data_IF_173105686090
#
_entry.id   IF_173105686090
#
_cell.length_a   1.000
_cell.length_b   1.000
_cell.length_c   1.000
_cell.angle_alpha   90.00
_cell.angle_beta   90.00
_cell.angle_gamma   90.00
#
_symmetry.space_group_name_H-M   'P 1'
#
loop_
_entity.id
_entity.type
_entity.pdbx_description
1 polymer ?
#
# COMPACT_ATOMS: atom_id res chain seq x y z
N UNK A 1 26.49 10.65 34.41
CA UNK A 1 26.33 10.81 32.80
C UNK A 1 24.11 10.59 32.45
N UNK A 2 23.55 11.61 32.13
CA UNK A 2 22.60 11.24 32.48
C UNK A 2 21.64 10.09 31.56
N UNK A 3 20.96 9.49 32.12
CA UNK A 3 20.02 8.68 30.78
C UNK A 3 19.08 9.65 30.06
N UNK A 4 19.76 9.73 28.71
CA UNK A 4 18.91 9.89 27.82
C UNK A 4 17.31 9.19 27.71
N UNK A 5 16.01 10.00 28.38
CA UNK A 5 14.83 9.01 27.55
C UNK A 5 14.82 8.80 26.77
N UNK A 6 14.74 7.83 26.50
CA UNK A 6 14.26 6.88 24.70
C UNK A 6 13.17 7.71 24.54
N UNK A 7 12.87 8.62 24.04
CA UNK A 7 11.83 9.31 23.39
C UNK A 7 10.63 8.00 22.62
N UNK A 8 9.95 7.29 23.12
CA UNK A 8 9.11 6.43 22.83
C UNK A 8 8.28 7.63 21.41
N UNK A 9 7.93 6.88 20.31
CA UNK A 9 7.34 7.76 19.11
C UNK A 9 5.92 7.63 19.52
N UNK A 10 5.59 9.29 19.91
CA UNK A 10 4.54 9.92 20.17
C UNK A 10 3.73 9.85 18.91
N UNK A 11 2.91 9.15 18.08
CA UNK A 11 1.90 9.72 16.81
C UNK A 11 1.15 11.43 17.34
N UNK A 12 1.29 11.70 16.01
CA UNK A 12 0.56 13.18 16.71
C UNK A 12 -0.40 13.17 16.83
N UNK A 13 -1.18 14.25 17.75
CA UNK A 13 -2.34 14.13 18.48
C UNK A 13 -2.57 15.41 17.28
N UNK A 14 -4.37 15.67 17.14
CA UNK A 14 -5.31 16.95 16.45
C UNK A 14 -6.28 16.91 16.90
N UNK A 15 -7.08 17.77 17.58
CA UNK A 15 -8.48 18.39 18.11
C UNK A 15 -9.57 17.56 17.53
N UNK A 16 -9.29 17.67 16.30
CA UNK A 16 -10.22 16.85 15.02
C UNK A 16 -9.29 16.08 13.42
N UNK A 17 -9.99 14.48 13.89
CA UNK A 17 -9.46 14.22 12.37
C UNK A 17 -9.68 14.75 10.86
N UNK A 18 -11.06 15.39 10.82
CA UNK A 18 -11.11 16.28 10.01
C UNK A 18 -10.45 17.18 8.86
N UNK A 19 -9.62 17.91 9.91
CA UNK A 19 -8.40 18.43 9.52
C UNK A 19 -7.20 18.32 8.64
N UNK A 20 -6.79 17.01 8.60
CA UNK A 20 -5.77 16.00 8.84
C UNK A 20 -6.21 15.72 6.67
N UNK A 21 -7.90 14.95 7.76
CA UNK A 21 -8.15 14.19 5.92
C UNK A 21 -8.39 15.42 5.08
N UNK A 22 -9.00 16.51 5.39
CA UNK A 22 -8.64 17.71 4.08
C UNK A 22 -7.58 18.20 3.73
N UNK A 23 -6.57 17.90 4.55
CA UNK A 23 -5.16 18.04 4.14
C UNK A 23 -4.46 17.14 3.42
N UNK A 24 -4.81 15.75 3.84
CA UNK A 24 -4.64 14.45 2.89
C UNK A 24 -5.77 14.40 1.46
N UNK A 25 -7.04 14.94 1.66
CA UNK A 25 -7.44 15.40 0.14
C UNK A 25 -7.24 15.97 -0.05
N UNK A 26 -6.49 17.17 -0.34
CA UNK A 26 -6.51 18.65 -0.72
C UNK A 26 -4.51 17.95 -1.49
N UNK A 27 -3.76 17.40 -0.68
CA UNK A 27 -2.43 16.72 -1.71
C UNK A 27 -2.79 15.50 -2.29
N UNK A 28 -3.61 14.93 -2.11
CA UNK A 28 -4.09 13.63 -3.34
C UNK A 28 -4.86 13.94 -4.39
N UNK A 29 -5.91 15.09 -4.48
CA UNK A 29 -6.57 15.06 -5.80
C UNK A 29 -5.97 15.16 -6.79
N UNK A 30 -4.99 16.40 -6.94
CA UNK A 30 -4.00 16.49 -8.34
C UNK A 30 -3.07 15.30 -8.40
N UNK A 31 -3.10 14.16 -7.82
CA UNK A 31 -2.13 13.24 -8.04
C UNK A 31 -3.00 11.95 -8.77
N UNK A 32 -4.30 11.82 -7.92
CA UNK A 32 -5.66 11.02 -8.30
C UNK A 32 -5.93 11.86 -10.08
N UNK A 33 -5.88 13.21 -10.15
CA UNK A 33 -6.81 13.60 -10.97
C UNK A 33 -7.91 13.61 -10.63
N UNK A 34 -9.01 13.48 -9.77
CA UNK A 34 -9.76 13.55 -9.38
C UNK A 34 -10.70 14.79 -8.64
N UNK A 35 -11.72 15.39 -9.47
CA UNK A 35 -11.82 16.60 -8.99
C UNK A 35 -12.63 16.19 -7.27
N UNK A 36 -13.60 15.14 -7.04
CA UNK A 36 -14.27 15.50 -6.17
C UNK A 36 -13.60 13.80 -5.14
N UNK A 37 -13.05 14.40 -4.06
CA UNK A 37 -12.44 13.24 -3.02
C UNK A 37 -12.71 14.03 -1.96
N UNK A 38 -12.76 13.04 -0.81
CA UNK A 38 -13.17 12.92 0.20
C UNK A 38 -12.93 11.61 0.98
N UNK A 39 -12.59 12.03 2.32
CA UNK A 39 -13.00 10.56 3.47
C UNK A 39 -14.03 10.62 4.15
N UNK A 40 -14.43 9.62 4.11
CA UNK A 40 -15.78 9.38 4.47
C UNK A 40 -15.18 8.26 5.79
N UNK A 41 -16.60 8.08 7.12
CA UNK A 41 -15.85 7.61 8.17
C UNK A 41 -16.57 5.96 8.00
N UNK A 42 -15.54 5.33 7.87
CA UNK A 42 -16.21 3.80 7.48
C UNK A 42 -16.44 3.00 9.01
N UNK A 43 -15.72 2.99 10.04
CA UNK A 43 -15.87 2.51 11.10
C UNK A 43 -15.33 3.92 12.16
N UNK A 44 -16.59 3.45 12.69
CA UNK A 44 -16.19 3.81 14.38
C UNK A 44 -17.05 2.80 15.86
N UNK A 45 -15.64 2.28 16.23
CA UNK A 45 -15.76 1.97 17.58
C UNK A 45 -15.11 2.78 18.36
N UNK A 46 -15.18 2.15 19.89
CA UNK A 46 -15.01 2.94 21.00
C UNK A 46 -13.32 3.53 20.91
N UNK A 47 -12.61 2.59 19.99
CA UNK A 47 -10.79 2.20 19.85
C UNK A 47 -10.82 2.51 18.68
N UNK A 48 -11.07 3.04 18.00
CA UNK A 48 -10.73 3.54 16.26
C UNK A 48 -11.74 4.37 15.73
N UNK A 49 -11.34 5.31 14.73
CA UNK A 49 -11.75 5.76 14.12
C UNK A 49 -11.00 5.40 12.39
N UNK A 50 -11.60 4.84 11.37
CA UNK A 50 -11.33 4.48 9.88
C UNK A 50 -12.21 5.45 8.98
N UNK A 51 -11.60 5.97 8.20
CA UNK A 51 -11.54 6.95 7.18
C UNK A 51 -11.31 6.52 5.95
N UNK A 52 -12.16 5.97 4.89
CA UNK A 52 -11.87 5.66 3.57
C UNK A 52 -11.95 6.87 2.45
N UNK A 53 -10.94 7.00 1.35
CA UNK A 53 -11.21 7.54 0.51
C UNK A 53 -12.27 7.22 -0.56
N UNK A 54 -13.41 8.20 -0.67
CA UNK A 54 -14.27 8.03 -1.76
C UNK A 54 -14.24 9.05 -3.15
N UNK A 55 -15.09 8.67 -3.87
CA UNK A 55 -15.37 9.46 -5.32
C UNK A 55 -16.60 9.98 -5.35
N UNK A 56 -17.29 11.04 -4.78
CA UNK A 56 -18.90 11.57 -4.71
C UNK A 56 -19.43 11.50 -5.88
N UNK A 57 -18.71 11.63 -7.02
CA UNK A 57 -19.64 11.47 -8.69
C UNK A 57 -19.70 10.58 -9.03
N UNK A 58 -18.56 9.29 -9.15
CA UNK A 58 -18.90 8.25 -9.80
C UNK A 58 -19.48 7.21 -8.39
N UNK A 59 -20.00 6.45 -9.06
CA UNK A 59 -21.39 4.71 -8.07
C UNK A 59 -19.69 4.52 -7.44
N UNK A 60 -20.61 3.97 -6.15
CA UNK A 60 -19.40 3.68 -5.16
C UNK A 60 -18.87 1.87 -5.82
N UNK A 61 -17.62 2.06 -6.11
CA UNK A 61 -17.19 0.86 -6.89
C UNK A 61 -16.41 -0.19 -5.68
N UNK A 62 -16.28 -1.01 -5.43
CA UNK A 62 -15.53 -1.98 -4.30
C UNK A 62 -15.14 -2.67 -4.76
N UNK A 63 -13.83 -3.47 -3.87
CA UNK A 63 -12.53 -4.30 -4.10
C UNK A 63 -13.12 -5.06 -2.52
N UNK A 64 -11.94 -6.71 -2.72
CA UNK A 64 -12.42 -7.59 -1.96
C UNK A 64 -10.93 -7.67 -1.35
N UNK A 65 -10.43 -7.97 0.01
CA UNK A 65 -8.85 -8.81 -0.37
C UNK A 65 -9.23 -9.91 0.16
N UNK A 66 -7.70 -10.20 0.76
CA UNK A 66 -7.30 -11.82 0.83
C UNK A 66 -8.45 -12.37 1.99
N UNK A 67 -8.45 -10.96 2.89
CA UNK A 67 -9.40 -11.60 4.22
C UNK A 67 -10.65 -11.68 4.06
N UNK A 68 -11.30 -11.48 3.08
CA UNK A 68 -12.94 -10.83 2.91
C UNK A 68 -13.10 -9.46 3.61
N UNK A 69 -12.19 -8.80 3.98
CA UNK A 69 -12.79 -7.37 3.77
C UNK A 69 -12.71 -6.66 2.31
N UNK A 70 -13.93 -5.49 2.67
CA UNK A 70 -14.71 -4.99 1.34
C UNK A 70 -13.96 -3.65 1.44
N UNK A 71 -13.38 -2.80 0.57
CA UNK A 71 -13.19 -1.99 0.36
C UNK A 71 -13.70 -0.65 -0.79
N UNK A 72 -13.67 0.74 -0.06
CA UNK A 72 -14.19 1.29 -1.33
C UNK A 72 -12.73 2.08 -2.40
N UNK A 73 -13.23 1.75 -3.37
CA UNK A 73 -11.64 1.74 -4.32
C UNK A 73 -12.28 2.80 -5.31
N UNK A 74 -11.15 3.53 -5.69
CA UNK A 74 -11.14 4.58 -6.81
C UNK A 74 -10.41 4.42 -8.03
N UNK A 75 -10.53 4.73 -9.32
CA UNK A 75 -9.20 4.26 -10.60
C UNK A 75 -8.33 5.40 -10.64
N UNK A 76 -7.51 4.74 -10.34
CA UNK A 76 -5.70 4.95 -9.75
C UNK A 76 -5.26 5.83 -11.26
N UNK A 77 -5.58 4.65 -12.23
CA UNK A 77 -4.59 4.40 -13.73
C UNK A 77 -6.05 4.74 -15.12
N UNK A 78 -6.58 5.72 -15.13
CA UNK A 78 -8.04 5.73 -15.82
C UNK A 78 -7.06 5.84 -17.49
N UNK A 79 -6.26 5.89 -18.11
CA UNK A 79 -5.47 5.63 -19.39
C UNK A 79 -4.98 4.49 -19.33
N UNK A 80 -5.58 3.43 -18.58
CA UNK A 80 -4.85 1.85 -18.71
C UNK A 80 -6.07 0.93 -19.29
N UNK A 81 -6.43 1.36 -20.60
CA UNK A 81 -7.72 0.49 -20.96
C UNK A 81 -7.92 -0.97 -20.33
N UNK A 82 -7.28 -1.42 -21.11
CA UNK A 82 -6.40 -3.53 -20.92
C UNK A 82 -6.77 -3.78 -19.94
N UNK A 83 -6.54 -3.41 -18.48
CA UNK A 83 -6.82 -3.70 -17.36
C UNK A 83 -6.57 -2.43 -16.40
N UNK A 84 -7.95 -2.67 -15.19
CA UNK A 84 -7.82 -1.13 -14.82
C UNK A 84 -7.49 -1.13 -13.29
N UNK A 85 -6.27 -0.49 -12.80
CA UNK A 85 -6.41 -0.29 -11.58
C UNK A 85 -6.78 0.56 -10.83
N UNK A 86 -6.96 -0.17 -9.26
CA UNK A 86 -7.85 0.47 -8.47
C UNK A 86 -6.92 0.74 -6.93
N UNK A 87 -6.90 1.93 -6.65
CA UNK A 87 -6.97 2.30 -5.42
C UNK A 87 -7.54 2.22 -4.18
N UNK A 88 -7.65 1.90 -2.96
CA UNK A 88 -8.29 2.02 -1.51
C UNK A 88 -7.59 2.84 -0.73
N UNK A 89 -7.54 4.13 0.18
CA UNK A 89 -6.70 4.62 0.91
C UNK A 89 -7.42 5.22 2.17
N UNK A 90 -6.85 4.63 3.33
CA UNK A 90 -7.59 4.36 4.40
C UNK A 90 -6.53 5.05 5.99
N UNK A 91 -7.20 6.09 6.26
CA UNK A 91 -6.69 6.70 7.67
C UNK A 91 -7.15 6.22 8.59
N UNK A 92 -6.47 6.03 9.60
CA UNK A 92 -7.01 5.58 11.02
C UNK A 92 -6.51 6.17 12.31
N UNK A 93 -6.99 6.68 13.08
CA UNK A 93 -7.23 7.37 13.99
C UNK A 93 -7.75 6.47 15.88
N UNK A 94 -7.02 7.00 16.94
CA UNK A 94 -7.34 7.05 18.44
C UNK A 94 -8.29 7.91 18.96
N UNK A 95 -9.15 7.63 18.92
CA UNK A 95 -10.07 8.53 20.52
C UNK A 95 -9.23 8.47 21.59
N UNK A 96 -9.04 10.04 21.90
CA UNK A 96 -8.26 10.12 23.44
C UNK A 96 -9.32 10.86 23.99
N UNK A 97 -9.78 10.37 25.17
CA UNK A 97 -10.37 11.25 26.42
C UNK A 97 -9.89 10.97 27.34
N UNK A 98 -9.81 12.60 27.94
CA UNK A 98 -9.47 13.06 29.33
C UNK A 98 -10.42 12.92 30.44
N UNK A 99 -9.48 12.30 31.51
CA UNK A 99 -10.64 11.68 32.53
C UNK A 99 -11.43 12.80 33.18
N UNK A 100 -13.03 12.00 32.06
CA UNK A 100 -14.26 12.45 33.10
C UNK A 100 -14.84 11.02 32.75
N UNK A 101 -15.70 11.09 33.23
CA UNK A 101 -16.77 9.56 33.41
C UNK A 101 -17.72 9.97 32.58
N UNK A 102 -18.04 10.55 31.87
CA UNK A 102 -19.06 11.15 30.49
C UNK A 102 -19.20 11.51 29.56
N UNK A 103 -17.90 11.40 28.84
CA UNK A 103 -17.95 12.01 27.40
C UNK A 103 -18.14 11.16 26.13
N UNK A 104 -19.26 11.38 25.79
CA UNK A 104 -19.40 10.92 24.54
C UNK A 104 -18.45 11.32 23.48
N UNK A 105 -17.97 12.28 23.24
CA UNK A 105 -16.97 12.50 21.65
C UNK A 105 -15.15 12.95 22.84
N UNK A 106 -14.51 12.33 21.80
CA UNK A 106 -13.07 12.60 22.28
C UNK A 106 -13.07 14.14 21.87
N UNK A 107 -11.54 13.85 23.05
CA UNK A 107 -10.75 15.45 23.21
C UNK A 107 -10.08 15.96 21.81
N UNK A 108 -9.44 15.15 21.74
CA UNK A 108 -8.67 14.65 20.70
C UNK A 108 -8.62 13.49 20.39
N UNK A 109 -7.80 13.56 19.12
CA UNK A 109 -7.65 12.48 17.90
C UNK A 109 -6.28 11.84 17.68
N UNK A 110 -5.56 10.69 18.01
CA UNK A 110 -4.71 10.02 18.12
C UNK A 110 -4.04 9.72 16.28
N UNK A 111 -3.54 9.83 15.50
CA UNK A 111 -3.15 9.75 14.17
C UNK A 111 -2.40 7.97 14.39
N UNK A 112 -2.69 6.94 14.07
CA UNK A 112 -2.62 5.26 14.11
C UNK A 112 -2.17 5.01 13.12
N UNK A 113 -2.44 5.46 12.01
CA UNK A 113 -1.83 4.84 10.50
C UNK A 113 -2.63 4.85 9.31
N UNK A 114 -1.69 4.91 8.34
CA UNK A 114 -2.33 4.97 6.64
C UNK A 114 -2.23 3.72 6.51
N UNK A 115 -2.92 3.30 5.22
CA UNK A 115 -2.80 1.97 4.37
C UNK A 115 -3.39 2.84 3.05
N UNK A 116 -2.75 2.21 2.03
CA UNK A 116 -2.74 2.02 0.16
C UNK A 116 -2.79 0.79 -0.24
N UNK A 117 -4.14 0.35 -0.35
CA UNK A 117 -3.90 -0.74 -0.77
C UNK A 117 -4.28 -0.53 -2.40
N UNK A 118 -3.37 -1.56 -3.39
CA UNK A 118 -3.98 -2.02 -5.02
C UNK A 118 -4.90 -2.38 -5.40
N UNK A 119 -5.73 -2.97 -6.17
CA UNK A 119 -6.01 -3.77 -6.86
C UNK A 119 -6.14 -3.82 -8.52
N UNK A 120 -6.30 -5.16 -9.19
CA UNK A 120 -6.24 -5.14 -10.34
C UNK A 120 -7.66 -5.52 -11.17
N UNK A 121 -8.53 -5.42 -11.81
CA UNK A 121 -9.79 -5.89 -12.69
C UNK A 121 -10.54 -5.07 -13.35
N UNK A 122 -11.31 -5.47 -14.10
CA UNK A 122 -12.56 -4.73 -14.69
C UNK A 122 -13.61 -3.91 -13.85
N UNK A 123 -13.80 -2.95 -13.80
CA UNK A 123 -15.10 -2.34 -12.90
C UNK A 123 -15.94 -3.06 -13.07
N UNK A 124 -16.55 -4.35 -13.42
CA UNK A 124 -17.59 -5.06 -13.32
C UNK A 124 -17.33 -6.12 -12.81
N UNK A 125 -16.10 -6.37 -12.40
CA UNK A 125 -15.43 -8.05 -11.62
C UNK A 125 -15.29 -7.75 -10.51
N UNK A 126 -15.03 -8.84 -9.56
CA UNK A 126 -14.26 -8.52 -8.73
C UNK A 126 -12.82 -8.51 -8.99
N UNK A 127 -12.31 -7.45 -7.95
CA UNK A 127 -10.81 -6.78 -8.07
C UNK A 127 -9.95 -7.55 -7.25
N UNK A 128 -8.90 -7.62 -7.92
CA UNK A 128 -8.02 -8.74 -7.47
C UNK A 128 -6.67 -8.12 -6.52
N UNK A 129 -6.94 -8.62 -5.17
CA UNK A 129 -5.62 -7.59 -4.44
C UNK A 129 -4.21 -7.89 -4.70
N UNK A 130 -3.71 -6.87 -5.16
CA UNK A 130 -1.95 -7.01 -5.43
C UNK A 130 -1.01 -6.75 -4.71
N UNK A 131 -1.10 -5.55 -3.82
CA UNK A 131 -0.45 -4.81 -2.55
C UNK A 131 -1.13 -3.86 -1.46
N UNK A 132 -0.40 -3.95 -0.71
CA UNK A 132 -0.53 -2.46 0.10
C UNK A 132 0.72 -1.80 0.76
N UNK A 133 0.79 -0.12 0.65
CA UNK A 133 1.56 0.41 1.35
C UNK A 133 1.03 0.53 2.52
N UNK A 134 1.87 0.12 4.07
CA UNK A 134 1.18 0.40 4.85
C UNK A 134 2.16 1.24 5.95
N UNK A 135 2.12 2.39 6.70
CA UNK A 135 2.24 2.63 7.74
C UNK A 135 1.78 2.92 8.92
N UNK A 136 2.14 1.58 10.34
CA UNK A 136 1.43 1.76 10.98
C UNK A 136 1.94 2.16 12.56
N UNK A 137 1.88 3.22 13.40
CA UNK A 137 2.68 4.15 14.21
C UNK A 137 2.19 3.12 15.48
N UNK A 138 1.66 2.71 15.93
CA UNK A 138 0.96 1.68 17.21
C UNK A 138 1.37 0.24 16.99
N UNK A 139 1.57 -0.32 16.11
CA UNK A 139 1.73 -1.38 16.11
C UNK A 139 3.09 -1.75 16.96
N UNK A 140 3.33 -2.12 18.52
CA UNK A 140 4.51 -2.00 19.12
C UNK A 140 5.31 -3.46 19.23
N UNK A 141 4.72 -4.54 18.30
CA UNK A 141 5.82 -5.56 17.64
C UNK A 141 7.33 -5.13 17.03
N UNK A 142 8.27 -4.95 18.11
CA UNK A 142 9.83 -4.90 17.84
C UNK A 142 10.19 -5.49 16.35
N UNK A 143 9.35 -6.66 15.79
CA UNK A 143 9.46 -7.25 15.04
C UNK A 143 9.01 -6.44 13.44
N UNK A 144 8.46 -5.54 13.37
CA UNK A 144 8.16 -5.25 12.31
C UNK A 144 8.13 -3.81 11.33
N UNK A 145 8.90 -3.60 10.52
CA UNK A 145 9.38 -2.42 9.84
C UNK A 145 8.08 -1.16 9.24
N UNK A 146 8.25 -0.19 9.80
CA UNK A 146 7.60 0.71 9.03
C UNK A 146 8.29 1.75 8.85
N UNK A 147 7.47 2.67 7.50
CA UNK A 147 6.52 2.14 6.59
C UNK A 147 7.18 0.81 6.10
N UNK A 148 6.24 -0.18 5.41
CA UNK A 148 6.45 -1.19 4.60
C UNK A 148 5.15 -1.83 3.42
N UNK A 149 5.45 -2.50 2.81
CA UNK A 149 4.73 -3.50 1.36
C UNK A 149 3.78 -4.76 2.27
N UNK A 150 2.95 -4.88 1.87
CA UNK A 150 2.48 -6.10 2.45
C UNK A 150 1.72 -6.32 0.48
N UNK A 151 2.64 -7.90 0.04
CA UNK A 151 2.01 -8.49 -1.27
C UNK A 151 1.08 -9.46 -0.74
N UNK A 152 0.10 -9.48 -1.74
CA UNK A 152 -0.85 -10.14 -1.23
C UNK A 152 -0.80 -12.01 -1.74
N UNK A 153 -0.78 -12.91 -1.59
CA UNK A 153 -0.64 -14.24 -1.51
C UNK A 153 -1.44 -14.83 -2.60
N UNK A 154 -2.66 -13.91 -3.07
CA UNK A 154 -3.11 -14.21 -4.45
C UNK A 154 -2.29 -13.87 -5.47
N UNK A 155 -1.66 -12.99 -5.74
CA UNK A 155 -0.74 -11.99 -6.48
C UNK A 155 0.49 -12.87 -7.02
N UNK A 156 0.99 -13.77 -5.48
CA UNK A 156 2.19 -14.58 -5.68
C UNK A 156 1.74 -15.47 -6.40
N UNK A 157 0.99 -16.34 -6.25
CA UNK A 157 0.51 -17.59 -6.41
C UNK A 157 0.09 -17.86 -8.13
N UNK A 158 0.17 -16.85 -8.43
CA UNK A 158 -0.34 -16.87 -10.19
C UNK A 158 1.34 -17.59 -11.44
N UNK A 159 2.35 -17.23 -10.32
CA UNK A 159 3.78 -17.25 -11.26
C UNK A 159 4.22 -18.36 -10.92
N UNK A 160 4.14 -18.91 -9.89
CA UNK A 160 4.48 -19.61 -9.01
C UNK A 160 4.07 -21.40 -8.91
N UNK A 161 4.16 -21.60 -10.58
CA UNK A 161 3.67 -22.93 -10.72
C UNK A 161 4.91 -23.54 -9.75
N UNK A 162 4.19 -24.65 -9.15
CA UNK A 162 4.83 -25.59 -8.07
C UNK A 162 5.70 -26.28 -8.35
N UNK A 163 6.30 -26.68 -9.99
CA UNK A 163 7.14 -27.51 -10.50
C UNK A 163 8.51 -26.60 -9.73
N UNK A 164 9.05 -25.81 -9.45
CA UNK A 164 10.14 -25.54 -9.56
C UNK A 164 10.47 -24.75 -8.02
N UNK A 165 10.50 -25.54 -6.56
CA UNK A 165 11.13 -24.99 -5.76
C UNK A 165 12.32 -25.06 -6.07
N UNK A 166 12.92 -23.83 -6.20
CA UNK A 166 14.30 -23.40 -6.13
C UNK A 166 14.38 -22.88 -4.78
N UNK A 167 15.08 -24.31 -4.32
CA UNK A 167 15.53 -24.31 -3.00
C UNK A 167 16.65 -23.44 -2.93
N UNK A 168 16.72 -22.88 -2.07
CA UNK A 168 18.17 -21.76 -1.51
C UNK A 168 19.00 -22.68 -1.71
N UNK A 169 19.49 -23.80 -2.30
CA UNK A 169 20.68 -24.52 -2.34
C UNK A 169 20.37 -25.02 -3.73
N UNK A 170 19.85 -24.66 -4.58
CA UNK A 170 20.35 -24.22 -6.09
C UNK A 170 20.34 -23.07 -6.37
N UNK A 171 20.41 -21.86 -5.97
CA UNK A 171 21.02 -20.55 -6.02
C UNK A 171 22.36 -20.51 -5.59
N UNK A 172 22.70 -21.40 -4.69
CA UNK A 172 23.88 -21.34 -4.32
C UNK A 172 24.93 -22.33 -5.24
N UNK A 173 24.46 -23.19 -6.38
CA UNK A 173 25.37 -24.12 -7.58
C UNK A 173 25.56 -22.88 -8.24
N UNK A 174 24.53 -22.02 -8.70
CA UNK A 174 25.04 -20.88 -9.80
C UNK A 174 26.15 -20.16 -8.97
N UNK A 175 27.25 -20.22 -9.87
CA UNK A 175 28.25 -19.79 -9.90
C UNK A 175 28.42 -17.98 -10.41
N UNK A 176 26.98 -17.43 -10.77
CA UNK A 176 26.68 -15.93 -11.41
C UNK A 176 25.51 -15.64 -10.02
N UNK A 177 25.92 -14.19 -10.02
CA UNK A 177 25.22 -13.50 -9.46
C UNK A 177 23.71 -13.23 -10.12
N UNK A 178 22.54 -13.68 -9.41
CA UNK A 178 21.10 -13.94 -9.53
C UNK A 178 21.18 -12.91 -9.08
N UNK A 179 20.90 -11.09 -9.40
CA UNK A 179 19.90 -10.54 -9.26
C UNK A 179 18.78 -11.16 -9.15
N UNK A 180 17.96 -10.38 -8.05
CA UNK A 180 16.28 -10.96 -7.96
C UNK A 180 15.97 -9.60 -8.55
N UNK A 181 15.60 -9.94 -9.94
CA UNK A 181 15.09 -9.27 -10.77
C UNK A 181 15.21 -9.84 -12.44
N UNK A 182 16.04 -10.49 -12.47
CA UNK A 182 17.04 -10.49 -13.96
C UNK A 182 16.69 -12.13 -14.40
N UNK A 183 15.45 -12.23 -14.98
CA UNK A 183 15.46 -13.69 -15.76
C UNK A 183 15.08 -13.21 -16.84
N UNK A 184 15.85 -12.99 -18.06
CA UNK A 184 15.68 -12.50 -19.24
C UNK A 184 17.27 -13.61 -19.89
N UNK A 185 16.91 -15.07 -20.25
CA UNK A 185 17.68 -15.36 -21.26
C UNK A 185 16.50 -16.77 -21.68
N UNK A 186 16.17 -16.71 -22.69
CA UNK A 186 15.38 -17.50 -23.39
C UNK A 186 15.99 -18.65 -23.97
N UNK A 187 16.07 -19.55 -23.54
CA UNK A 187 16.66 -21.21 -23.62
C UNK A 187 15.66 -21.60 -25.08
N UNK A 188 16.60 -21.31 -25.92
CA UNK A 188 16.16 -21.87 -27.59
C UNK A 188 16.25 -23.30 -27.48
N UNK A 189 15.41 -23.91 -27.18
CA UNK A 189 14.80 -25.14 -27.60
C UNK A 189 13.47 -24.90 -28.50
N UNK A 190 13.61 -25.52 -30.00
CA UNK A 190 12.85 -25.38 -31.08
C UNK A 190 11.00 -26.57 -30.40
N UNK A 191 10.48 -25.87 -30.43
CA UNK A 191 9.06 -26.73 -30.44
C UNK A 191 8.33 -25.82 -31.53
N UNK A 192 8.12 -25.92 -32.62
CA UNK A 192 6.77 -26.30 -33.64
C UNK A 192 5.93 -26.91 -33.31
N UNK A 193 4.74 -26.65 -32.71
CA UNK A 193 3.37 -26.26 -33.00
C UNK A 193 2.34 -25.87 -31.29
N UNK A 194 1.98 -24.56 -31.59
CA UNK A 194 0.86 -24.01 -30.46
C UNK A 194 0.52 -22.92 -30.92
N UNK A 195 -0.31 -22.71 -32.37
CA UNK A 195 -0.98 -21.33 -31.90
C UNK A 195 -2.34 -21.39 -31.13
N UNK A 196 -1.86 -21.26 -30.51
CA UNK A 196 -2.09 -20.24 -29.10
C UNK A 196 -1.84 -19.05 -28.74
N UNK A 197 -2.19 -18.22 -29.10
CA UNK A 197 -1.41 -16.71 -28.57
C UNK A 197 -2.26 -16.51 -27.22
N UNK A 198 -1.15 -17.07 -26.18
CA UNK A 198 -1.61 -16.86 -24.92
C UNK A 198 -1.23 -15.85 -24.36
N UNK A 199 -2.05 -14.95 -24.06
CA UNK A 199 -1.96 -13.66 -23.52
C UNK A 199 -1.04 -13.70 -22.94
N UNK A 200 -0.17 -12.33 -23.15
CA UNK A 200 1.24 -12.09 -22.04
C UNK A 200 0.40 -11.53 -20.70
N UNK A 201 -0.26 -12.30 -19.84
CA UNK A 201 -0.82 -12.27 -18.62
C UNK A 201 0.24 -11.88 -17.90
N UNK A 202 0.57 -10.61 -17.43
CA UNK A 202 1.92 -10.19 -16.12
C UNK A 202 2.56 -11.35 -15.91
N UNK A 203 3.40 -11.37 -16.50
CA UNK A 203 5.51 -11.22 -16.27
C UNK A 203 5.90 -10.61 -15.64
N UNK A 204 5.33 -9.62 -14.98
CA UNK A 204 5.12 -8.63 -14.09
C UNK A 204 5.55 -8.68 -12.25
N UNK A 205 5.24 -9.58 -11.89
CA UNK A 205 5.54 -9.31 -10.51
C UNK A 205 7.04 -9.52 -10.54
N UNK A 206 7.81 -9.65 -10.95
CA UNK A 206 9.69 -9.28 -11.59
C UNK A 206 9.98 -7.97 -11.77
N UNK A 207 9.08 -7.09 -11.84
CA UNK A 207 9.42 -5.54 -12.73
C UNK A 207 8.93 -4.59 -11.81
N UNK A 208 7.87 -4.56 -10.80
CA UNK A 208 7.30 -3.54 -9.94
C UNK A 208 8.71 -3.27 -8.41
N UNK A 209 9.32 -2.30 -8.36
CA UNK A 209 10.10 -2.37 -7.38
C UNK A 209 9.63 -1.70 -6.50
N UNK A 210 9.81 -2.85 -5.41
CA UNK A 210 9.34 -2.36 -3.78
C UNK A 210 9.87 -1.30 -2.85
N UNK A 211 10.45 -0.51 -3.73
CA UNK A 211 11.53 0.37 -2.85
C UNK A 211 10.17 0.67 -1.62
N UNK A 212 11.23 0.67 -0.44
CA UNK A 212 10.68 2.32 0.73
C UNK A 212 12.33 2.34 1.19
N UNK A 213 12.04 3.78 1.61
CA UNK A 213 13.45 4.49 2.63
C UNK A 213 13.47 3.98 3.56
N UNK A 214 14.31 3.38 3.84
CA UNK A 214 15.15 2.32 5.21
C UNK A 214 16.07 3.60 5.75
N UNK A 215 15.68 4.43 6.78
CA UNK A 215 16.77 5.01 7.43
C UNK A 215 18.19 4.32 8.13
N UNK A 216 17.96 2.96 7.82
CA UNK A 216 19.45 2.00 8.05
C UNK A 216 20.60 2.49 8.52
N UNK A 217 20.78 2.70 7.85
CA UNK A 217 22.40 3.62 7.76
C UNK A 217 22.48 5.11 8.94
N UNK A 218 21.13 5.19 9.16
CA UNK A 218 21.18 6.69 10.32
C UNK A 218 21.02 5.95 11.80
N UNK A 219 20.00 5.46 12.10
CA UNK A 219 19.15 4.96 12.88
C UNK A 219 19.66 3.58 13.45
N UNK A 220 20.82 2.86 12.88
CA UNK A 220 21.39 1.44 13.33
C UNK A 220 20.65 0.35 13.47
N UNK A 221 19.46 -0.09 12.37
CA UNK A 221 18.89 -0.96 12.30
C UNK A 221 17.41 -0.79 12.61
N UNK A 222 17.18 0.21 13.45
CA UNK A 222 16.01 0.58 13.62
C UNK A 222 14.94 1.14 12.61
N UNK A 223 13.79 0.21 11.96
CA UNK A 223 13.14 0.27 10.86
C UNK A 223 11.89 0.72 11.24
N UNK A 224 11.77 1.72 12.20
CA UNK A 224 11.15 2.57 12.13
C UNK A 224 10.93 3.78 12.25
N UNK A 225 9.57 4.95 11.78
CA UNK A 225 9.89 6.33 11.50
C UNK A 225 8.66 7.08 12.15
N UNK A 226 9.24 7.70 12.84
CA UNK A 226 8.12 8.89 13.77
C UNK A 226 7.15 9.55 12.39
N UNK A 227 6.05 9.53 12.21
CA UNK A 227 5.45 10.04 11.25
C UNK A 227 4.68 11.17 12.04
N UNK A 228 5.11 12.50 11.75
CA UNK A 228 4.08 13.67 11.84
C UNK A 228 3.12 13.59 10.50
N UNK A 229 2.45 14.77 10.80
CA UNK A 229 1.47 15.35 9.98
C UNK A 229 2.10 15.70 8.48
N UNK A 230 3.21 16.40 8.50
CA UNK A 230 3.72 16.74 7.08
C UNK A 230 4.75 15.82 6.60
N UNK A 231 5.11 14.61 6.92
CA UNK A 231 5.64 14.00 7.06
C UNK A 231 4.35 12.76 6.16
N UNK A 232 3.37 12.34 6.96
CA UNK A 232 2.37 11.98 6.71
C UNK A 232 2.03 12.29 5.17
N UNK A 233 1.77 13.92 4.63
CA UNK A 233 1.43 14.55 3.57
C UNK A 233 2.03 14.19 2.74
N UNK A 234 3.54 14.23 2.90
CA UNK A 234 4.49 13.80 2.06
C UNK A 234 4.58 12.57 1.38
N UNK A 235 4.49 11.45 2.56
CA UNK A 235 4.46 9.97 2.05
C UNK A 235 3.40 9.51 1.63
N UNK A 236 2.40 10.01 1.75
CA UNK A 236 1.03 9.57 0.95
C UNK A 236 0.97 10.25 -0.55
N UNK A 237 1.63 11.49 -0.91
CA UNK A 237 1.54 11.70 -1.97
C UNK A 237 2.51 11.16 -2.87
N UNK A 238 4.20 10.83 -2.56
CA UNK A 238 4.80 10.39 -3.10
C UNK A 238 4.60 8.74 -3.65
N UNK A 239 3.92 8.42 -2.05
CA UNK A 239 3.77 6.79 -2.34
C UNK A 239 2.60 6.34 -3.52
N UNK A 240 1.58 7.27 -3.42
CA UNK A 240 0.85 7.45 -4.45
C UNK A 240 1.19 7.41 -5.90
N UNK A 241 2.30 8.55 -6.29
CA UNK A 241 3.11 8.93 -7.10
C UNK A 241 3.77 7.99 -7.82
N UNK A 242 4.46 6.98 -6.68
CA UNK A 242 5.72 6.29 -6.85
C UNK A 242 4.85 5.05 -7.63
N UNK A 243 3.76 4.83 -6.79
CA UNK A 243 2.64 3.08 -7.40
C UNK A 243 2.29 3.82 -8.91
N UNK A 244 1.69 4.77 -8.97
CA UNK A 244 1.25 5.28 -10.75
C UNK A 244 2.54 4.78 -11.55
N UNK A 245 3.78 5.55 -11.44
CA UNK A 245 5.19 5.72 -12.20
C UNK A 245 5.55 3.98 -12.29
N UNK A 246 5.31 3.34 -11.40
CA UNK A 246 5.69 2.00 -11.39
C UNK A 246 4.97 0.68 -12.16
N UNK A 247 3.30 1.13 -11.92
CA UNK A 247 2.57 0.67 -12.44
C UNK A 247 2.41 0.89 -14.06
N UNK A 248 2.65 2.21 -13.98
CA UNK A 248 2.71 2.45 -15.68
C UNK A 248 4.31 2.04 -16.27
N UNK A 249 5.16 1.87 -15.50
CA UNK A 249 6.65 1.19 -16.06
C UNK A 249 6.20 -0.13 -16.46
N UNK A 250 5.44 -1.21 -15.41
CA UNK A 250 5.21 -2.61 -16.17
C UNK A 250 4.13 -2.35 -16.71
N UNK A 251 3.08 -1.75 -16.74
CA UNK A 251 2.08 -1.81 -17.97
C UNK A 251 2.76 -1.47 -18.96
N UNK A 252 3.96 -1.23 -19.53
CA UNK A 252 4.56 -0.76 -20.90
C UNK A 252 3.95 1.29 -21.26
N UNK A 253 3.07 1.23 -20.31
CA UNK A 253 2.69 2.76 -20.62
C UNK A 253 4.01 4.01 -20.31
N UNK A 254 4.20 5.01 -21.15
CA UNK A 254 4.83 5.91 -20.51
C UNK A 254 4.20 6.76 -20.68
#
# INVERSE_FOLDING_TARGET
MGKKSRQQAVPFCVPDAKTVLQLCTNRIKPVLNVKELEFIELQKDSKRYIYELTNNKSGIVFATDDRGNKHRVIRLLPEILDYTYWINISLTFLPVFNNSKLKVKPDNFQFSGVSIRVFKGLATENKEPLFRAEWDVLKDDNNHAQPHWHIYKSFLMRDFDTSEKLSFESLLKSNEVQDFGASTEPNNFADENSDLKEQKDWDGSTKFHFAMASQWHEKGGKHRFDIDKDSLLCWLEGCIQYIQEQLRYVSGVR
#
